data_IF_901842837753
#
_entry.id   IF_901842837753
#
_cell.length_a   1.000
_cell.length_b   1.000
_cell.length_c   1.000
_cell.angle_alpha   90.00
_cell.angle_beta   90.00
_cell.angle_gamma   90.00
#
_symmetry.space_group_name_H-M   'P 1'
#
loop_
_entity.id
_entity.type
_entity.pdbx_description
1 polymer ?
#
# COMPACT_ATOMS: atom_id res chain seq x y z
N UNK A 1 -17.92 -7.66 25.82
CA UNK A 1 -17.76 -7.81 23.82
C UNK A 1 -17.12 -6.27 23.53
N UNK A 2 -15.82 -6.26 23.64
CA UNK A 2 -15.04 -5.44 22.65
C UNK A 2 -14.19 -5.94 21.76
N UNK A 3 -14.10 -7.07 21.63
CA UNK A 3 -13.05 -7.61 19.99
C UNK A 3 -13.91 -7.22 19.06
N UNK A 4 -15.12 -6.38 18.76
CA UNK A 4 -15.19 -6.49 17.29
C UNK A 4 -15.25 -5.08 16.86
N UNK A 5 -14.75 -4.13 17.26
CA UNK A 5 -14.32 -2.69 16.54
C UNK A 5 -12.66 -3.13 16.07
N UNK A 6 -11.47 -3.62 17.05
CA UNK A 6 -10.18 -3.62 16.95
C UNK A 6 -9.97 -4.57 16.01
N UNK A 7 -10.56 -5.77 15.77
CA UNK A 7 -10.22 -6.86 14.67
C UNK A 7 -10.45 -6.38 12.91
N UNK A 8 -12.44 -5.38 13.30
CA UNK A 8 -12.79 -4.75 12.55
C UNK A 8 -11.75 -3.89 11.17
N UNK A 9 -10.77 -3.09 11.78
CA UNK A 9 -10.10 -2.14 11.96
C UNK A 9 -8.61 -2.21 11.55
N UNK A 10 -8.07 -3.51 12.28
CA UNK A 10 -6.96 -3.96 11.52
C UNK A 10 -7.60 -4.71 10.14
N UNK A 11 -8.36 -5.63 9.85
CA UNK A 11 -9.01 -6.35 8.77
C UNK A 11 -8.73 -5.09 7.39
N UNK A 12 -9.68 -3.93 7.88
CA UNK A 12 -9.58 -2.76 6.53
C UNK A 12 -8.17 -2.39 6.52
N UNK A 13 -6.97 -2.09 7.17
CA UNK A 13 -5.46 -1.85 7.36
C UNK A 13 -5.02 -2.82 6.61
N UNK A 14 -5.50 -4.12 6.75
CA UNK A 14 -4.82 -5.40 5.80
C UNK A 14 -4.79 -5.04 4.39
N UNK A 15 -6.43 -5.19 4.70
CA UNK A 15 -7.00 -4.97 2.89
C UNK A 15 -6.86 -3.93 2.28
N UNK A 16 -6.28 -2.84 3.10
CA UNK A 16 -5.66 -1.45 2.10
C UNK A 16 -4.18 -1.44 1.93
N UNK A 17 -3.29 -1.91 2.71
CA UNK A 17 -1.78 -2.55 2.40
C UNK A 17 -2.01 -3.69 1.62
N UNK A 18 -2.76 -4.60 1.43
CA UNK A 18 -2.36 -5.55 0.41
C UNK A 18 -3.02 -4.57 -1.05
N UNK A 19 -4.06 -4.09 -1.20
CA UNK A 19 -4.55 -2.95 -2.58
C UNK A 19 -2.66 -1.91 -3.17
N UNK A 20 -2.09 -1.24 -2.19
CA UNK A 20 -1.37 -0.61 -2.91
C UNK A 20 -0.05 -1.90 -2.53
N UNK A 21 0.30 -3.04 -2.43
CA UNK A 21 1.25 -3.64 -2.66
C UNK A 21 0.26 -4.37 -4.45
N UNK A 22 -0.50 -4.86 -4.80
CA UNK A 22 -1.09 -5.43 -5.82
C UNK A 22 -0.48 -4.24 -6.87
N UNK A 23 -0.78 -3.05 -6.28
CA UNK A 23 -0.58 -1.80 -7.42
C UNK A 23 0.80 -1.55 -7.51
N UNK A 24 1.30 -1.67 -6.87
CA UNK A 24 3.18 -1.47 -6.68
C UNK A 24 3.43 -2.24 -7.76
N UNK A 25 2.91 -3.50 -7.26
CA UNK A 25 3.70 -4.50 -8.38
C UNK A 25 3.17 -4.44 -9.63
N UNK A 26 1.98 -4.21 -9.80
CA UNK A 26 1.43 -3.99 -11.56
C UNK A 26 2.38 -3.05 -11.67
N UNK A 27 2.79 -1.79 -11.15
CA UNK A 27 3.71 -0.81 -11.86
C UNK A 27 4.80 -0.94 -11.96
N UNK A 28 5.87 -1.83 -11.43
CA UNK A 28 6.66 -2.86 -11.02
C UNK A 28 7.05 -3.68 -12.62
N UNK A 29 5.69 -4.67 -12.54
CA UNK A 29 6.15 -5.08 -13.78
C UNK A 29 5.79 -4.42 -15.10
N UNK A 30 5.29 -2.49 -15.39
CA UNK A 30 4.72 -2.22 -16.34
C UNK A 30 6.24 -1.56 -16.20
N UNK A 31 6.79 -0.70 -15.36
CA UNK A 31 7.79 0.57 -16.00
C UNK A 31 9.04 0.07 -15.07
N UNK A 32 9.25 -1.47 -14.12
CA UNK A 32 10.21 -1.30 -13.90
C UNK A 32 10.70 -0.63 -12.28
N UNK A 33 11.35 -1.12 -11.27
CA UNK A 33 11.56 -0.47 -10.62
C UNK A 33 11.79 0.90 -10.23
N UNK A 34 12.47 1.68 -11.42
CA UNK A 34 12.74 3.06 -11.32
C UNK A 34 11.33 3.48 -11.50
N UNK A 35 10.51 3.26 -12.15
CA UNK A 35 9.04 3.38 -12.47
C UNK A 35 8.20 3.43 -11.05
N UNK A 36 8.90 2.78 -10.10
CA UNK A 36 7.83 2.49 -9.02
C UNK A 36 7.95 3.87 -8.20
N UNK A 37 6.72 5.09 -7.53
CA UNK A 37 6.85 6.05 -6.89
C UNK A 37 5.91 5.83 -6.26
N UNK A 38 6.04 6.48 -4.56
CA UNK A 38 4.79 6.15 -4.03
C UNK A 38 3.58 7.05 -4.50
N UNK A 39 3.83 8.25 -5.28
CA UNK A 39 2.72 9.18 -5.54
C UNK A 39 2.00 8.13 -6.60
N UNK A 40 2.59 7.44 -7.24
CA UNK A 40 2.16 6.60 -8.98
C UNK A 40 1.31 5.77 -8.25
N UNK A 41 2.25 4.86 -7.09
CA UNK A 41 1.12 3.72 -6.32
C UNK A 41 0.06 3.87 -5.91
N UNK A 42 0.36 5.36 -4.99
CA UNK A 42 -1.42 5.70 -4.42
C UNK A 42 -2.13 6.41 -5.74
N UNK A 43 -1.89 7.02 -6.77
CA UNK A 43 -2.87 7.25 -7.50
C UNK A 43 -3.49 5.89 -8.58
N UNK A 44 -2.93 4.64 -8.44
CA UNK A 44 -3.08 3.69 -9.41
C UNK A 44 -4.35 3.02 -8.43
N UNK A 45 -4.28 3.22 -7.01
CA UNK A 45 -5.45 2.82 -6.11
C UNK A 45 -5.92 3.67 -5.85
N UNK A 46 -6.41 4.72 -6.50
CA UNK A 46 -7.19 6.03 -6.25
C UNK A 46 -7.04 6.44 -4.82
N UNK A 47 -5.73 6.47 -4.01
CA UNK A 47 -5.77 6.88 -3.22
C UNK A 47 -4.79 8.53 -2.74
N UNK A 48 -4.54 9.04 -1.86
CA UNK A 48 -3.72 10.15 -1.85
C UNK A 48 -2.72 9.52 -0.96
N UNK A 49 -1.66 10.23 -1.87
CA UNK A 49 -0.53 9.39 -1.13
C UNK A 49 -0.06 9.43 0.18
N UNK A 50 -0.90 10.76 0.92
CA UNK A 50 -0.33 10.90 2.63
C UNK A 50 -1.70 9.41 2.84
N UNK A 51 -2.45 8.93 2.40
CA UNK A 51 -2.82 7.75 2.99
C UNK A 51 -2.05 6.30 2.62
N UNK A 52 -1.33 6.46 1.62
CA UNK A 52 0.02 5.40 1.44
C UNK A 52 0.82 5.86 2.36
N UNK A 53 1.59 6.42 2.82
CA UNK A 53 2.36 7.31 4.00
C UNK A 53 1.96 6.66 5.36
N UNK A 54 0.70 6.36 5.44
CA UNK A 54 0.07 5.85 6.84
C UNK A 54 0.25 4.25 6.67
N UNK A 55 0.50 3.49 5.82
CA UNK A 55 0.72 2.20 5.84
C UNK A 55 2.60 2.02 5.58
N UNK A 56 3.09 2.47 4.74
CA UNK A 56 4.54 2.59 4.32
C UNK A 56 5.47 3.68 4.83
N UNK A 57 6.73 3.95 5.48
CA UNK A 57 6.97 4.87 5.89
C UNK A 57 8.07 5.54 4.26
N UNK A 58 8.05 4.42 3.33
CA UNK A 58 9.23 4.93 2.58
C UNK A 58 8.71 4.09 1.44
N UNK A 59 9.55 3.77 0.02
CA UNK A 59 9.73 3.33 -0.78
C UNK A 59 10.18 1.51 -0.98
N UNK A 60 11.21 2.14 0.31
CA UNK A 60 11.65 0.79 0.77
C UNK A 60 11.15 0.10 1.65
N UNK A 61 10.20 0.66 1.99
CA UNK A 61 9.37 -0.37 3.46
C UNK A 61 8.43 -0.98 2.20
N UNK A 62 7.76 0.00 1.46
CA UNK A 62 6.82 -0.72 0.12
C UNK A 62 7.44 -2.07 -0.22
N UNK A 63 9.21 -1.52 -0.55
CA UNK A 63 9.24 -2.74 -1.18
C UNK A 63 9.96 -3.98 -0.42
N UNK A 64 10.00 -3.72 0.73
CA UNK A 64 10.42 -5.04 1.84
C UNK A 64 9.12 -5.85 1.98
N UNK A 65 8.04 -5.20 1.74
CA UNK A 65 6.58 -5.54 1.99
C UNK A 65 6.52 -6.29 0.52
N UNK A 66 6.74 -6.06 -0.10
CA UNK A 66 6.61 -6.73 -1.74
C UNK A 66 7.32 -8.22 -2.21
N UNK A 67 8.64 -8.24 -1.10
CA UNK A 67 9.39 -9.71 -0.99
C UNK A 67 8.61 -10.59 -0.42
#
# INVERSE_FOLDING_TARGET
MLMGTRERRQREIAEREQRFLDCARALMLQDGLLGLQMARVAEACDYATGTLYQHFESKEDLLVALA
#
